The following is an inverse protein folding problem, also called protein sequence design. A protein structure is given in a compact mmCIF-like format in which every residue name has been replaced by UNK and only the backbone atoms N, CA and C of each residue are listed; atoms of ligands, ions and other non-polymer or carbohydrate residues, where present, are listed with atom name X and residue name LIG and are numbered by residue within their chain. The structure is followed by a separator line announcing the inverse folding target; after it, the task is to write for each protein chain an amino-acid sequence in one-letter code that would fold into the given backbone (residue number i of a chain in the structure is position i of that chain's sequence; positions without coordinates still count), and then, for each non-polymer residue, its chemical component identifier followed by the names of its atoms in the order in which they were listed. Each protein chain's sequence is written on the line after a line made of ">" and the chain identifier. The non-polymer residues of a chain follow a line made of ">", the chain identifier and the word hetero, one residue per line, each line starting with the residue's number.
data_IF_031937342852
#
_entry.id   IF_031937342852
#
_cell.length_a   1.000
_cell.length_b   1.000
_cell.length_c   1.000
_cell.angle_alpha   90.00
_cell.angle_beta   90.00
_cell.angle_gamma   90.00
#
_symmetry.space_group_name_H-M   'P 1'
#
loop_
_entity.id
_entity.type
_entity.pdbx_description
1 polymer ?
#
# COMPACT_ATOMS: atom_id res chain seq x y z
N UNK A 1 -1.14 2.89 21.08
CA UNK A 1 -1.69 3.50 19.35
C UNK A 1 -2.79 4.39 20.80
N UNK A 2 -2.71 5.57 20.80
CA UNK A 2 -3.67 6.08 20.98
C UNK A 2 -5.30 6.31 20.18
N UNK A 3 -6.56 6.28 20.41
CA UNK A 3 -7.80 6.67 20.12
C UNK A 3 -7.93 8.47 19.48
N UNK A 4 -8.05 8.51 18.66
CA UNK A 4 -7.96 10.00 18.22
C UNK A 4 -8.95 10.49 19.26
N UNK A 5 -8.83 11.91 18.87
CA UNK A 5 -9.87 12.88 19.75
C UNK A 5 -11.24 12.73 19.18
N UNK A 6 -11.75 12.89 17.93
CA UNK A 6 -12.90 12.19 16.87
C UNK A 6 -13.37 11.07 17.68
N UNK A 7 -12.48 10.40 17.89
CA UNK A 7 -13.17 8.71 18.41
C UNK A 7 -13.38 8.83 19.49
N UNK A 8 -12.89 9.60 20.68
CA UNK A 8 -13.73 9.58 22.04
C UNK A 8 -14.79 10.68 21.76
N UNK A 9 -14.56 11.57 21.13
CA UNK A 9 -16.19 11.88 20.74
C UNK A 9 -17.51 11.33 20.75
N UNK A 10 -17.18 10.72 19.79
CA UNK A 10 -18.19 9.93 19.46
C UNK A 10 -18.36 9.01 20.14
N UNK A 11 -17.64 8.29 20.35
CA UNK A 11 -17.45 7.12 21.86
C UNK A 11 -18.49 7.94 23.07
N UNK A 12 -18.39 9.09 23.45
CA UNK A 12 -18.20 10.05 24.61
C UNK A 12 -20.56 10.00 24.05
N UNK A 13 -20.83 10.36 23.12
CA UNK A 13 -22.02 10.69 22.44
C UNK A 13 -23.14 9.27 22.36
N UNK A 14 -21.89 8.36 21.99
CA UNK A 14 -23.07 6.92 21.40
C UNK A 14 -23.51 6.34 23.01
N UNK A 15 -22.40 6.81 24.53
CA UNK A 15 -22.73 6.86 25.81
C UNK A 15 -24.08 7.20 26.14
N UNK A 16 -24.33 8.49 26.16
CA UNK A 16 -25.19 9.48 26.60
C UNK A 16 -26.56 9.44 25.49
N UNK A 17 -26.36 9.52 24.48
CA UNK A 17 -27.67 9.64 23.36
C UNK A 17 -28.17 8.49 22.53
N UNK A 18 -26.99 7.17 22.65
CA UNK A 18 -27.32 5.88 21.84
C UNK A 18 -27.23 6.26 20.61
N UNK A 19 -26.94 7.11 19.67
CA UNK A 19 -27.06 7.52 18.19
C UNK A 19 -25.08 7.28 17.63
N UNK A 20 -25.54 5.94 17.14
CA UNK A 20 -24.14 5.76 16.39
C UNK A 20 -24.55 6.33 15.15
N UNK A 21 -23.45 7.07 14.84
CA UNK A 21 -23.27 7.66 13.60
C UNK A 21 -22.36 6.78 12.68
N UNK A 22 -21.96 5.88 12.64
CA UNK A 22 -21.13 4.93 12.02
C UNK A 22 -22.47 4.37 11.08
N UNK A 23 -23.42 3.84 11.39
CA UNK A 23 -24.16 3.03 10.64
C UNK A 23 -24.82 4.16 9.17
N UNK A 24 -24.65 5.14 9.86
CA UNK A 24 -25.18 6.59 8.50
C UNK A 24 -24.38 6.55 7.57
N UNK A 25 -22.84 6.04 7.85
CA UNK A 25 -21.83 6.16 6.84
C UNK A 25 -21.71 5.75 5.70
N UNK A 26 -21.76 5.21 4.24
CA UNK A 26 -21.61 4.52 3.58
C UNK A 26 -20.47 3.66 3.62
N UNK A 27 -20.31 2.46 3.58
CA UNK A 27 -19.87 1.19 3.80
C UNK A 27 -18.91 1.21 2.09
N UNK A 28 -17.66 0.94 1.95
CA UNK A 28 -17.92 0.81 0.85
C UNK A 28 -16.44 -1.14 0.84
N UNK A 29 -16.94 -1.91 -0.27
CA UNK A 29 -16.99 -3.39 0.00
C UNK A 29 -15.73 -3.80 -0.97
N UNK A 30 -14.84 -3.12 -1.36
CA UNK A 30 -13.82 -3.29 -1.99
C UNK A 30 -13.12 -1.89 -1.91
N UNK A 31 -11.83 -1.57 -2.06
CA UNK A 31 -10.50 -1.04 -2.24
C UNK A 31 -10.70 0.08 -3.40
N UNK A 32 -10.71 1.21 -3.11
CA UNK A 32 -10.97 2.16 -4.28
C UNK A 32 -9.50 2.69 -4.80
N UNK A 33 -8.90 2.17 -4.69
CA UNK A 33 -7.00 3.09 -4.40
C UNK A 33 -6.94 2.46 -6.13
N UNK A 34 -6.41 3.40 -7.23
CA UNK A 34 -5.95 3.42 -8.43
C UNK A 34 -4.72 2.04 -8.33
N UNK A 35 -4.96 1.20 -9.13
CA UNK A 35 -3.93 0.09 -9.34
C UNK A 35 -3.21 0.62 -10.30
N UNK A 36 -1.68 0.18 -10.06
CA UNK A 36 -1.03 0.74 -11.31
C UNK A 36 -0.35 -0.64 -11.61
N UNK A 37 -0.13 -0.87 -13.05
CA UNK A 37 0.93 -2.16 -13.24
C UNK A 37 2.40 -1.87 -13.02
N UNK A 38 3.17 -2.62 -13.13
CA UNK A 38 4.52 -2.22 -13.21
C UNK A 38 5.49 -1.40 -14.05
N UNK A 39 6.24 -0.74 -13.74
CA UNK A 39 7.34 0.31 -14.39
C UNK A 39 8.35 -0.52 -15.16
N UNK A 40 8.85 0.09 -16.08
CA UNK A 40 10.08 -1.41 -16.36
C UNK A 40 11.23 -1.79 -15.69
N UNK A 41 11.67 -0.35 -14.93
CA UNK A 41 12.56 -0.58 -13.60
C UNK A 41 11.99 -2.42 -12.79
N UNK A 42 10.53 -1.88 -12.36
CA UNK A 42 10.17 -2.92 -11.54
C UNK A 42 9.87 -4.63 -12.53
N UNK A 43 10.02 -4.48 -13.23
CA UNK A 43 9.77 -5.33 -14.15
C UNK A 43 11.36 -6.02 -14.12
N UNK A 44 12.00 -5.50 -14.66
CA UNK A 44 13.53 -5.69 -14.85
C UNK A 44 13.75 -6.22 -13.60
N UNK A 45 13.48 -5.94 -12.15
CA UNK A 45 14.44 -6.18 -10.94
C UNK A 45 13.10 -7.24 -10.52
N UNK A 46 11.90 -7.59 -11.04
CA UNK A 46 11.20 -8.87 -11.07
C UNK A 46 11.92 -10.13 -11.91
N UNK A 47 12.23 -9.97 -12.93
CA UNK A 47 12.96 -10.97 -13.85
C UNK A 47 14.15 -11.24 -13.36
N UNK A 48 15.29 -10.22 -12.64
CA UNK A 48 15.96 -11.23 -12.15
C UNK A 48 16.17 -11.85 -10.57
N UNK A 49 14.93 -11.47 -9.72
CA UNK A 49 14.72 -11.53 -8.09
C UNK A 49 13.50 -12.48 -8.38
N UNK A 50 12.84 -12.75 -8.93
CA UNK A 50 11.64 -13.77 -8.99
C UNK A 50 11.88 -15.20 -8.86
N UNK A 51 12.70 -16.03 -9.14
CA UNK A 51 13.09 -17.09 -9.37
C UNK A 51 14.62 -17.23 -9.15
N UNK A 52 15.16 -17.89 -7.99
CA UNK A 52 16.41 -18.04 -7.66
C UNK A 52 17.88 -18.37 -9.13
N UNK A 53 17.76 -17.55 -9.06
CA UNK A 53 19.56 -18.10 -10.62
C UNK A 53 20.56 -18.64 -9.94
N UNK A 54 20.95 -19.66 -10.24
CA UNK A 54 22.26 -20.18 -9.96
C UNK A 54 23.74 -19.56 -10.13
N UNK A 55 23.30 -18.40 -10.99
CA UNK A 55 24.92 -17.86 -11.72
C UNK A 55 24.21 -16.24 -12.31
N UNK A 56 24.43 -15.33 -10.83
CA UNK A 56 24.01 -14.33 -11.07
C UNK A 56 24.75 -13.18 -9.89
N UNK A 57 26.15 -13.76 -9.92
CA UNK A 57 26.95 -12.54 -9.24
C UNK A 57 27.06 -11.00 -10.23
N UNK A 58 27.28 -10.06 -9.65
CA UNK A 58 27.70 -8.87 -10.33
C UNK A 58 26.41 -7.77 -11.17
N UNK A 59 25.05 -8.87 -11.38
CA UNK A 59 24.61 -7.56 -12.67
C UNK A 59 23.67 -7.13 -11.38
N UNK A 60 23.61 -5.48 -11.67
CA UNK A 60 22.84 -4.92 -11.70
C UNK A 60 21.45 -4.58 -12.92
N UNK A 61 19.90 -4.60 -12.55
CA UNK A 61 19.14 -4.34 -13.09
C UNK A 61 18.57 -2.89 -13.54
N UNK A 62 19.67 -2.12 -13.58
CA UNK A 62 19.24 -0.56 -13.72
C UNK A 62 18.83 0.10 -14.91
N UNK A 63 18.69 -1.27 -15.96
CA UNK A 63 18.14 -0.45 -17.34
C UNK A 63 18.76 0.22 -18.57
N UNK A 64 19.83 0.59 -17.69
CA UNK A 64 21.28 1.62 -18.49
C UNK A 64 21.90 0.86 -19.28
N UNK A 65 21.90 0.67 -20.59
CA UNK A 65 22.81 0.40 -21.55
C UNK A 65 24.45 0.93 -21.43
N UNK A 66 24.89 2.29 -20.59
CA UNK A 66 25.62 2.91 -20.54
C UNK A 66 26.19 3.06 -19.36
N UNK A 67 27.23 2.55 -18.57
CA UNK A 67 27.66 3.18 -17.28
C UNK A 67 28.46 4.46 -17.17
N UNK A 68 28.49 5.31 -16.67
CA UNK A 68 29.28 6.24 -16.65
C UNK A 68 30.54 5.78 -16.64
N UNK A 69 31.63 6.79 -17.62
CA UNK A 69 32.52 6.54 -17.56
C UNK A 69 33.77 6.95 -16.14
#
# INVERSE_FOLDING_TARGET
>A
MAKSAAHKKRSHQLRNTGKDVTTFRNDVEFSMHVRKTKTKKEKLQQYQNKHKKHFQQGILPDGNAFYIA
#
